data_IF_568275496233
#
_entry.id   IF_568275496233
#
_cell.length_a   1.000
_cell.length_b   1.000
_cell.length_c   1.000
_cell.angle_alpha   90.00
_cell.angle_beta   90.00
_cell.angle_gamma   90.00
#
_symmetry.space_group_name_H-M   'P 1'
#
loop_
_entity.id
_entity.type
_entity.pdbx_description
1 polymer ?
#
# COMPACT_ATOMS: atom_id res chain seq x y z
N UNK A 1 10.66 -9.15 13.99
CA UNK A 1 10.09 -9.73 12.62
C UNK A 1 9.40 -8.59 12.11
N UNK A 2 9.13 -7.44 11.16
CA UNK A 2 8.52 -6.89 10.73
C UNK A 2 7.71 -7.76 9.58
N UNK A 3 6.20 -7.62 10.04
CA UNK A 3 5.17 -7.94 9.60
C UNK A 3 5.03 -7.65 8.27
N UNK A 4 4.60 -8.36 7.49
CA UNK A 4 3.94 -7.25 5.74
C UNK A 4 2.67 -8.01 5.58
N UNK A 5 2.13 -6.85 4.86
CA UNK A 5 0.83 -7.25 4.49
C UNK A 5 0.73 -7.06 2.63
N UNK A 6 0.16 -8.00 1.71
CA UNK A 6 0.56 -7.77 0.49
C UNK A 6 -1.30 -7.48 0.09
N UNK A 7 -1.72 -6.45 -0.80
CA UNK A 7 -2.62 -6.06 -1.35
C UNK A 7 -2.51 -6.55 -2.78
N UNK A 8 -3.58 -6.98 -3.42
CA UNK A 8 -3.28 -7.28 -4.90
C UNK A 8 -4.54 -6.39 -5.84
N UNK A 9 -4.23 -5.86 -7.06
CA UNK A 9 -4.93 -4.94 -7.58
C UNK A 9 -4.63 -3.52 -7.37
N UNK A 10 -3.65 -3.27 -6.62
CA UNK A 10 -3.81 -1.70 -6.15
C UNK A 10 -3.78 -0.90 -7.37
N UNK A 11 -4.55 0.16 -7.46
CA UNK A 11 -4.54 1.16 -8.32
C UNK A 11 -3.53 2.68 -7.75
N UNK A 12 -2.74 2.79 -8.17
CA UNK A 12 -2.05 4.40 -7.91
C UNK A 12 -2.83 5.22 -8.96
N UNK A 13 -3.63 6.32 -7.89
CA UNK A 13 -4.97 7.08 -8.23
C UNK A 13 -3.20 8.76 -8.71
N UNK A 14 -2.54 8.84 -7.41
CA UNK A 14 -1.95 10.23 -8.01
C UNK A 14 -0.48 10.17 -7.57
N UNK A 15 0.71 10.48 -7.17
CA UNK A 15 1.64 11.03 -6.83
C UNK A 15 2.03 12.18 -6.26
N UNK A 16 1.69 12.25 -4.73
CA UNK A 16 2.21 13.20 -4.12
C UNK A 16 4.01 13.21 -3.82
N UNK A 17 4.32 14.27 -2.44
CA UNK A 17 5.66 14.47 -2.70
C UNK A 17 6.55 13.40 -1.91
N UNK A 18 5.72 12.95 -1.01
CA UNK A 18 6.21 11.70 0.19
C UNK A 18 5.50 10.25 0.13
N UNK A 19 4.04 10.59 -0.49
CA UNK A 19 3.54 8.90 -0.69
C UNK A 19 2.57 9.02 -2.01
N UNK A 20 1.97 7.53 -2.21
CA UNK A 20 1.47 7.68 -3.28
C UNK A 20 -0.47 7.40 -3.15
N UNK A 21 -0.97 8.48 -3.81
CA UNK A 21 -2.65 8.17 -3.05
C UNK A 21 -2.51 6.13 -4.18
N UNK A 22 -3.42 5.76 -3.27
CA UNK A 22 -3.64 4.52 -3.86
C UNK A 22 -4.97 4.10 -3.77
N UNK A 23 -5.87 3.47 -4.52
CA UNK A 23 -6.94 2.73 -4.18
C UNK A 23 -7.00 0.96 -4.04
N UNK A 24 -6.88 1.03 -2.39
CA UNK A 24 -7.15 -0.11 -2.26
C UNK A 24 -8.59 -1.01 -1.74
N UNK A 25 -9.14 -1.96 -2.17
CA UNK A 25 -10.39 -2.92 -1.93
C UNK A 25 -11.21 -1.43 -1.37
N UNK A 26 -11.55 -0.47 -2.68
CA UNK A 26 -12.59 0.35 -2.01
C UNK A 26 -12.29 1.41 -1.40
N UNK A 27 -11.27 1.68 -1.09
CA UNK A 27 -10.42 3.07 -0.24
C UNK A 27 -9.67 3.38 -0.76
N UNK A 28 -9.36 4.68 -0.65
CA UNK A 28 -8.96 5.88 -1.39
C UNK A 28 -7.85 5.86 0.09
N UNK A 29 -6.25 5.83 0.25
CA UNK A 29 -5.87 5.57 1.18
C UNK A 29 -4.08 6.34 0.80
N UNK A 30 -3.53 7.23 1.55
CA UNK A 30 -2.13 7.85 0.80
C UNK A 30 -0.70 6.61 1.94
N UNK A 31 -0.48 5.79 0.99
CA UNK A 31 0.84 5.70 1.85
C UNK A 31 2.34 5.77 1.78
N UNK A 32 2.95 6.31 2.39
CA UNK A 32 4.03 6.46 2.58
C UNK A 32 5.46 5.95 1.54
N UNK A 33 5.99 6.41 0.73
CA UNK A 33 7.38 5.71 -0.34
C UNK A 33 8.07 5.15 0.61
N UNK A 34 8.56 5.57 2.12
CA UNK A 34 9.22 4.37 2.93
C UNK A 34 8.70 3.90 4.00
N UNK A 35 7.39 3.29 3.22
CA UNK A 35 6.86 2.38 3.96
C UNK A 35 6.56 1.14 3.04
N UNK A 36 6.50 1.33 1.15
CA UNK A 36 6.17 0.79 0.27
C UNK A 36 7.71 -0.50 0.55
N UNK A 37 7.35 -1.78 0.84
CA UNK A 37 8.37 -2.55 0.65
C UNK A 37 9.12 -2.57 -0.52
N UNK A 38 10.84 -2.47 -0.80
CA UNK A 38 11.42 -2.57 -2.09
C UNK A 38 11.78 -3.85 -2.20
N UNK A 39 10.62 -5.11 -2.29
CA UNK A 39 10.21 -6.36 -3.52
C UNK A 39 10.56 -6.67 -4.67
N UNK A 40 10.58 -8.05 -5.03
CA UNK A 40 9.90 -7.93 -6.35
C UNK A 40 8.69 -8.11 -6.06
N UNK A 41 8.41 -8.62 -4.76
CA UNK A 41 6.52 -8.74 -4.87
C UNK A 41 6.05 -7.46 -5.33
N UNK A 42 6.22 -5.85 -4.43
CA UNK A 42 5.65 -4.60 -4.52
C UNK A 42 6.12 -4.12 -6.14
N UNK A 43 4.92 -4.25 -6.87
CA UNK A 43 5.07 -3.90 -8.09
C UNK A 43 4.62 -2.23 -8.47
N UNK A 44 4.05 -1.66 -7.82
CA UNK A 44 3.55 -0.35 -7.86
C UNK A 44 4.63 0.83 -7.33
N UNK A 45 5.26 1.79 -8.34
CA UNK A 45 5.63 2.57 -8.04
C UNK A 45 5.08 4.03 -8.32
N UNK A 46 4.73 4.74 -9.07
CA UNK A 46 4.18 5.96 -9.72
C UNK A 46 2.49 5.84 -10.27
N UNK A 47 2.31 6.77 -10.50
CA UNK A 47 0.59 7.01 -10.82
C UNK A 47 0.80 6.30 -11.95
N UNK A 48 -1.08 5.99 -12.07
CA UNK A 48 -1.15 5.25 -13.39
C UNK A 48 -1.09 3.70 -13.14
N UNK A 49 0.46 3.19 -12.37
CA UNK A 49 0.61 1.82 -12.25
C UNK A 49 -0.49 1.36 -11.48
N UNK A 50 -1.06 0.18 -11.63
CA UNK A 50 -1.86 -0.95 -10.99
C UNK A 50 -1.18 -2.26 -10.89
N UNK A 51 -1.19 -2.94 -9.37
CA UNK A 51 -0.43 -4.23 -9.31
C UNK A 51 -0.92 -4.44 -7.86
N UNK A 52 0.45 -5.14 -7.12
CA UNK A 52 0.58 -5.15 -5.85
C UNK A 52 1.88 -4.56 -4.70
N UNK A 53 0.86 -3.72 -3.93
CA UNK A 53 1.40 -3.02 -3.12
C UNK A 53 1.75 -3.86 -1.63
N UNK A 54 3.21 -3.68 -1.20
CA UNK A 54 3.15 -4.21 0.67
C UNK A 54 4.14 -3.44 1.28
N UNK A 55 3.07 -3.43 2.28
CA UNK A 55 3.23 -2.63 3.14
C UNK A 55 3.56 -3.01 4.76
N UNK A 56 4.13 -2.80 5.62
CA UNK A 56 4.51 -3.22 7.07
C UNK A 56 2.69 -3.65 7.71
N UNK A 57 2.27 -4.40 8.26
CA UNK A 57 1.19 -4.69 8.93
C UNK A 57 0.71 -3.13 9.75
N UNK A 58 1.51 -2.97 10.54
CA UNK A 58 0.96 -1.66 11.72
C UNK A 58 0.36 -0.67 10.86
N UNK A 59 0.93 -0.67 9.46
CA UNK A 59 0.61 0.68 8.73
C UNK A 59 -0.75 0.27 8.06
N UNK A 60 -0.90 -1.08 7.47
CA UNK A 60 -2.11 -1.31 6.92
C UNK A 60 -3.38 -1.20 7.96
N UNK A 61 -3.13 -1.56 9.22
CA UNK A 61 -4.17 -1.25 10.60
C UNK A 61 -4.65 -0.28 10.73
N UNK A 62 -3.12 0.52 10.64
CA UNK A 62 -3.52 2.09 10.68
C UNK A 62 -4.33 3.27 9.55
N UNK A 63 -4.04 2.34 8.47
CA UNK A 63 -5.03 3.06 7.80
C UNK A 63 -6.40 1.92 7.27
N UNK A 64 -6.79 1.38 7.99
CA UNK A 64 -7.91 0.68 7.99
C UNK A 64 -8.12 -0.36 6.69
N UNK A 65 -6.63 -0.71 6.79
CA UNK A 65 -6.51 -1.78 5.24
C UNK A 65 -6.93 -3.08 5.59
N UNK A 66 -6.68 -3.53 7.20
CA UNK A 66 -7.00 -4.56 7.59
C UNK A 66 -7.22 -4.70 9.01
N UNK A 67 -8.52 -5.74 9.34
CA UNK A 67 -8.81 -6.33 10.59
C UNK A 67 -8.12 -6.45 11.45
N UNK A 68 -7.95 -5.77 12.67
CA UNK A 68 -7.44 -7.16 14.10
C UNK A 68 -8.31 -8.32 14.10
N UNK A 69 -7.99 -9.29 13.66
CA UNK A 69 -8.66 -10.50 13.98
C UNK A 69 -8.86 -10.80 15.44
N UNK A 70 -9.85 -10.57 16.01
CA UNK A 70 -10.39 -10.63 17.43
C UNK A 70 -9.95 -12.45 17.86
#
# INVERSE_FOLDING_TARGET
>A
MREFVTFEEVEVVKRGDRALLCHVEGKDVWIPYVNIALTDEATIRRAGDCGRLVIPRWLALNLGLVDVAA
#
